data_IF_322254167955
#
_entry.id   IF_322254167955
#
_cell.length_a   1.000
_cell.length_b   1.000
_cell.length_c   1.000
_cell.angle_alpha   90.00
_cell.angle_beta   90.00
_cell.angle_gamma   90.00
#
_symmetry.space_group_name_H-M   'P 1'
#
loop_
_entity.id
_entity.type
_entity.pdbx_description
1 polymer ?
#
# COMPACT_ATOMS: atom_id res chain seq x y z
N UNK A 1 12.68 -9.93 -6.59
CA UNK A 1 11.81 -9.43 -7.53
C UNK A 1 10.77 -9.66 -6.74
N UNK A 2 10.14 -8.98 -5.89
CA UNK A 2 8.33 -9.28 -5.09
C UNK A 2 7.49 -9.35 -6.67
N UNK A 3 7.02 -10.85 -5.91
CA UNK A 3 5.64 -11.32 -7.39
C UNK A 3 4.46 -10.86 -6.57
N UNK A 4 4.19 -9.51 -7.41
CA UNK A 4 2.75 -9.51 -7.07
C UNK A 4 1.77 -10.21 -7.10
N UNK A 5 0.98 -10.16 -6.22
CA UNK A 5 -0.38 -11.60 -6.07
C UNK A 5 -1.29 -11.11 -6.87
N UNK A 6 -1.73 -9.67 -7.02
CA UNK A 6 -2.69 -9.12 -7.49
C UNK A 6 -2.28 -7.92 -8.60
N UNK A 7 -2.76 -7.32 -9.96
CA UNK A 7 -2.36 -6.25 -10.61
C UNK A 7 -3.77 -5.66 -9.62
N UNK A 8 -3.09 -4.11 -9.44
CA UNK A 8 -3.76 -3.00 -9.00
C UNK A 8 -4.30 -2.51 -9.80
N UNK A 9 -5.77 -1.66 -10.38
CA UNK A 9 -6.15 -1.48 -11.32
C UNK A 9 -5.71 -0.07 -10.86
N UNK A 10 -5.64 0.53 -11.81
CA UNK A 10 -4.78 2.32 -11.73
C UNK A 10 -6.36 3.35 -11.82
N UNK A 11 -7.45 2.44 -12.53
CA UNK A 11 -8.41 3.79 -12.92
C UNK A 11 -10.05 2.75 -12.77
N UNK A 12 -10.77 2.83 -11.94
CA UNK A 12 -12.14 2.42 -11.77
C UNK A 12 -13.27 3.30 -11.02
N UNK A 13 -14.48 2.82 -11.16
CA UNK A 13 -15.58 3.58 -11.02
C UNK A 13 -15.41 2.94 -9.37
N UNK A 14 -16.25 3.44 -8.66
CA UNK A 14 -17.24 3.26 -7.30
C UNK A 14 -17.57 2.59 -7.29
N UNK A 15 -18.27 2.21 -8.09
CA UNK A 15 -19.33 0.39 -8.26
C UNK A 15 -18.12 -0.92 -8.35
N UNK A 16 -17.01 -0.62 -9.36
CA UNK A 16 -15.85 -1.02 -9.83
C UNK A 16 -15.32 -1.60 -8.57
N UNK A 17 -14.56 -0.57 -7.99
CA UNK A 17 -13.74 -0.78 -6.54
C UNK A 17 -14.27 -1.54 -5.51
N UNK A 18 -16.23 -1.39 -5.58
CA UNK A 18 -16.83 -2.35 -4.82
C UNK A 18 -16.64 -3.55 -5.18
N UNK A 19 -16.99 -4.03 -6.48
CA UNK A 19 -17.14 -5.20 -6.31
C UNK A 19 -15.47 -6.05 -6.47
N UNK A 20 -14.52 -5.15 -6.09
CA UNK A 20 -13.22 -5.80 -6.53
C UNK A 20 -12.89 -5.63 -4.65
N UNK A 21 -13.13 -5.52 -3.50
CA UNK A 21 -13.29 -5.02 -2.39
C UNK A 21 -14.04 -6.71 -2.47
N UNK A 22 -15.40 -6.65 -2.50
CA UNK A 22 -15.65 -8.01 -1.99
C UNK A 22 -15.41 -9.17 -2.69
N UNK A 23 -14.67 -9.49 -3.65
CA UNK A 23 -13.31 -10.26 -4.54
C UNK A 23 -12.63 -10.30 -3.57
N UNK A 24 -11.97 -9.50 -3.42
CA UNK A 24 -10.44 -9.68 -2.83
C UNK A 24 -10.24 -10.37 -1.19
N UNK A 25 -11.52 -9.87 -0.64
CA UNK A 25 -11.55 -9.70 0.72
C UNK A 25 -11.73 -11.60 1.04
N UNK A 26 -12.29 -12.18 0.25
CA UNK A 26 -12.41 -13.69 0.51
C UNK A 26 -10.87 -14.22 0.50
N UNK A 27 -9.96 -13.33 -0.02
CA UNK A 27 -8.01 -13.48 0.13
C UNK A 27 -7.21 -13.54 1.15
N UNK A 28 -8.37 -12.77 2.25
CA UNK A 28 -7.26 -12.59 3.35
C UNK A 28 -7.19 -13.54 4.52
N UNK A 29 -5.97 -13.82 4.88
CA UNK A 29 -5.55 -14.75 5.70
C UNK A 29 -5.25 -14.10 7.22
N UNK A 30 -5.87 -14.70 8.15
CA UNK A 30 -5.83 -14.09 9.49
C UNK A 30 -4.65 -15.02 9.99
N UNK A 31 -4.09 -16.38 9.58
CA UNK A 31 -2.39 -17.14 9.96
C UNK A 31 -1.74 -15.80 10.05
N UNK A 32 -0.67 -15.57 10.59
CA UNK A 32 0.34 -15.00 10.93
C UNK A 32 2.20 -16.39 10.95
N UNK A 33 2.08 -17.03 9.58
CA UNK A 33 3.03 -18.17 9.94
C UNK A 33 4.46 -17.83 9.96
N UNK A 34 4.63 -17.33 10.57
CA UNK A 34 6.17 -16.34 11.02
C UNK A 34 6.25 -16.15 12.35
N UNK A 35 7.74 -16.47 12.73
CA UNK A 35 7.48 -16.20 14.23
C UNK A 35 8.38 -15.05 14.24
N UNK A 36 8.36 -13.80 15.38
CA UNK A 36 8.58 -12.57 14.99
C UNK A 36 10.86 -12.51 15.21
N UNK A 37 11.04 -13.61 15.70
CA UNK A 37 12.98 -13.58 15.76
C UNK A 37 13.11 -13.74 14.30
N UNK A 38 12.22 -14.35 13.08
CA UNK A 38 12.83 -14.28 11.68
C UNK A 38 12.33 -13.27 10.83
N UNK A 39 11.95 -12.25 11.52
CA UNK A 39 11.95 -10.86 11.20
C UNK A 39 13.31 -10.17 11.11
N UNK A 40 13.55 -9.77 9.86
CA UNK A 40 15.03 -9.00 9.34
C UNK A 40 14.37 -7.58 9.49
N UNK A 41 13.80 -7.28 8.52
CA UNK A 41 13.36 -5.94 8.41
C UNK A 41 11.64 -5.45 8.80
N UNK A 42 11.38 -4.25 8.48
CA UNK A 42 9.83 -4.00 8.56
C UNK A 42 10.33 -2.43 8.43
N UNK A 43 9.18 -2.96 7.05
CA UNK A 43 8.65 -1.36 6.27
C UNK A 43 7.59 -0.61 7.06
N UNK A 44 7.68 0.42 7.17
CA UNK A 44 6.66 1.57 7.14
C UNK A 44 6.32 2.17 5.82
N UNK A 45 5.13 2.19 5.78
CA UNK A 45 4.62 2.78 4.78
C UNK A 45 3.69 3.98 4.83
N UNK A 46 3.78 5.25 3.84
CA UNK A 46 3.19 6.38 4.58
C UNK A 46 2.86 7.71 2.74
N UNK A 47 1.51 7.80 2.69
CA UNK A 47 1.13 8.98 1.54
C UNK A 47 0.95 10.55 2.13
N UNK A 48 1.71 11.28 1.61
CA UNK A 48 1.00 12.47 1.64
C UNK A 48 0.53 13.44 0.40
N UNK A 49 -0.24 14.13 0.48
CA UNK A 49 -1.13 14.85 -0.42
C UNK A 49 -0.50 16.20 -0.72
N UNK A 50 0.12 17.33 -1.39
CA UNK A 50 0.70 18.52 -1.73
C UNK A 50 -1.38 19.19 -2.30
N UNK A 51 -0.95 20.72 -2.10
CA UNK A 51 -1.56 21.35 -2.35
C UNK A 51 -2.49 21.40 -4.11
N UNK A 52 -1.41 20.91 -4.90
CA UNK A 52 -1.74 20.29 -6.68
C UNK A 52 -2.22 19.30 -6.62
N UNK A 53 -2.71 18.62 -5.56
CA UNK A 53 -3.48 17.45 -5.63
C UNK A 53 -2.42 15.99 -5.75
N UNK A 54 -0.98 16.24 -5.43
CA UNK A 54 -0.51 14.99 -6.13
C UNK A 54 0.06 14.25 -4.78
N UNK A 55 -0.29 13.18 -4.91
CA UNK A 55 0.30 11.97 -3.29
C UNK A 55 1.74 11.91 -3.83
N UNK A 56 1.95 11.63 -2.79
CA UNK A 56 3.37 10.99 -2.19
C UNK A 56 3.99 9.92 -1.41
N UNK A 57 3.90 8.80 -2.00
CA UNK A 57 3.94 7.63 -1.33
C UNK A 57 5.30 7.39 -1.13
N UNK A 58 5.63 7.05 0.17
CA UNK A 58 6.80 6.96 0.86
C UNK A 58 7.00 5.62 1.65
N UNK A 59 7.99 4.55 1.30
CA UNK A 59 8.40 3.74 2.35
C UNK A 59 9.41 3.83 2.77
N UNK A 60 9.80 3.39 3.93
CA UNK A 60 10.79 3.05 4.67
C UNK A 60 11.14 1.24 5.56
N UNK A 61 12.29 1.19 5.01
CA UNK A 61 13.03 -0.20 5.18
C UNK A 61 13.62 0.06 6.48
N UNK A 62 13.59 -0.44 7.53
CA UNK A 62 13.71 -0.92 8.41
C UNK A 62 14.35 -2.26 8.90
N UNK A 63 15.55 -2.11 9.55
CA UNK A 63 16.22 -3.32 10.38
C UNK A 63 16.09 -3.80 11.42
N UNK A 64 15.61 -4.66 12.18
CA UNK A 64 15.28 -5.55 13.32
C UNK A 64 16.45 -5.84 13.78
N UNK A 65 16.90 -5.96 15.30
CA UNK A 65 16.33 -4.58 16.14
C UNK A 65 17.00 -3.32 16.34
N UNK A 66 17.86 -3.06 15.05
CA UNK A 66 18.57 -1.68 15.28
C UNK A 66 17.77 -0.51 15.13
N UNK A 67 16.61 -0.79 14.60
CA UNK A 67 15.87 0.14 13.42
C UNK A 67 16.33 1.14 13.15
N UNK A 68 17.93 0.84 12.30
CA UNK A 68 18.73 1.16 11.55
C UNK A 68 18.05 1.27 9.97
N UNK A 69 17.70 2.54 9.36
CA UNK A 69 17.24 2.60 7.73
C UNK A 69 18.15 1.93 6.80
N UNK A 70 17.47 1.19 6.64
CA UNK A 70 18.22 0.56 5.47
C UNK A 70 18.28 0.89 3.76
N UNK A 71 16.56 1.68 3.57
CA UNK A 71 16.04 1.48 2.12
C UNK A 71 14.87 2.89 2.24
N UNK A 72 14.96 3.80 1.70
CA UNK A 72 13.95 4.77 1.66
C UNK A 72 13.63 4.67 -0.17
N UNK A 73 12.34 4.74 -0.34
CA UNK A 73 11.77 5.28 -1.84
C UNK A 73 10.42 5.74 -1.83
N UNK A 74 10.45 6.75 -2.95
CA UNK A 74 9.44 7.87 -2.64
C UNK A 74 9.04 8.26 -3.70
N UNK A 75 7.92 7.34 -4.32
CA UNK A 75 7.31 8.37 -5.69
C UNK A 75 5.78 9.13 -5.78
N UNK A 76 6.00 9.86 -6.58
CA UNK A 76 5.34 10.73 -6.89
C UNK A 76 4.13 10.81 -8.06
N UNK A 77 2.59 10.86 -7.36
CA UNK A 77 1.65 10.45 -8.20
C UNK A 77 0.49 11.29 -8.39
N UNK A 78 -0.27 11.65 -9.90
CA UNK A 78 -1.33 12.54 -9.84
C UNK A 78 -2.66 11.33 -9.23
N UNK A 79 -3.18 10.69 -8.12
CA UNK A 79 -4.52 10.00 -7.95
C UNK A 79 -5.80 10.42 -8.77
N UNK A 80 -6.19 9.64 -9.09
CA UNK A 80 -7.38 9.34 -10.41
C UNK A 80 -8.87 9.05 -9.44
N UNK A 81 -8.57 8.30 -8.26
CA UNK A 81 -9.64 8.23 -7.53
C UNK A 81 -9.93 9.00 -6.57
N UNK A 82 -11.33 9.34 -6.32
CA UNK A 82 -11.56 10.81 -5.37
C UNK A 82 -10.94 10.03 -3.85
N UNK A 83 -10.98 11.12 -3.03
CA UNK A 83 -11.45 10.78 -1.17
C UNK A 83 -12.61 10.46 -1.04
N UNK A 84 -13.20 8.81 -1.16
CA UNK A 84 -14.49 8.32 -0.59
C UNK A 84 -14.26 7.51 1.19
N UNK A 85 -14.45 7.98 2.01
CA UNK A 85 -14.60 6.61 3.80
C UNK A 85 -14.59 5.54 3.14
N UNK A 86 -13.35 4.45 3.45
CA UNK A 86 -13.68 2.87 2.87
C UNK A 86 -12.91 2.70 2.22
N UNK A 87 -12.88 3.72 1.07
CA UNK A 87 -12.19 3.40 -0.50
C UNK A 87 -10.25 4.17 -0.70
N UNK A 88 -10.02 4.41 0.75
CA UNK A 88 -8.53 4.71 0.96
C UNK A 88 -7.37 4.24 -0.14
N UNK A 89 -7.58 3.11 -0.01
CA UNK A 89 -6.18 2.36 -0.78
C UNK A 89 -6.89 2.36 -3.08
N UNK A 90 -8.08 2.78 -3.26
CA UNK A 90 -7.95 3.01 -4.45
C UNK A 90 -7.20 3.98 -4.84
N UNK A 91 -7.52 5.24 -3.94
CA UNK A 91 -6.78 6.44 -4.00
C UNK A 91 -5.42 6.63 -3.92
N UNK A 92 -4.85 5.50 -2.81
CA UNK A 92 -3.14 5.51 -2.33
C UNK A 92 -2.72 4.41 -2.53
N UNK A 93 -2.87 3.36 -2.78
CA UNK A 93 -2.53 2.06 -3.18
C UNK A 93 -1.55 2.17 -4.82
N UNK A 94 -2.47 2.76 -5.86
CA UNK A 94 -1.57 3.32 -7.05
C UNK A 94 0.14 3.91 -6.94
N UNK A 95 0.66 4.92 -5.92
CA UNK A 95 1.62 5.90 -6.01
C UNK A 95 2.63 4.66 -5.12
#
# INVERSE_FOLDING_TARGET
>A
MIKKRYDFPYELSYQEAVLLQNRIRKMVKLDFPYREEEVRFVAGVDVAYDREGFSFGTVVVLRIPSLEIVEVVCERWRPSFPYIPGFLSFREGPV
#
